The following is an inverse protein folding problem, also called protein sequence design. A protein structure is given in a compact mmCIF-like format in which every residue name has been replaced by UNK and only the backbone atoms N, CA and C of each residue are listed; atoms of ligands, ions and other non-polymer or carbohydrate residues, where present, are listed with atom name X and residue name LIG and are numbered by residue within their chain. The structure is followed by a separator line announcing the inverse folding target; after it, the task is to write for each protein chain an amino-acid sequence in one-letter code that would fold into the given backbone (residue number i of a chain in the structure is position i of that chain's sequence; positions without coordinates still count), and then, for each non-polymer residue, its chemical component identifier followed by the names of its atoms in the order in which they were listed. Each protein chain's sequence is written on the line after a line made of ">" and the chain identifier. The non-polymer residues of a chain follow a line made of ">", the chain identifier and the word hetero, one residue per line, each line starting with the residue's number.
data_IF_671017364484
#
_entry.id   IF_671017364484
#
_cell.length_a   1.000
_cell.length_b   1.000
_cell.length_c   1.000
_cell.angle_alpha   90.00
_cell.angle_beta   90.00
_cell.angle_gamma   90.00
#
_symmetry.space_group_name_H-M   'P 1'
#
loop_
_entity.id
_entity.type
_entity.pdbx_description
1 polymer ?
#
# COMPACT_ATOMS: atom_id res chain seq x y z
N UNK A 1 -3.86 14.31 -2.09
CA UNK A 1 -4.10 13.12 -2.95
C UNK A 1 -2.49 13.32 -2.76
N UNK A 2 -2.14 12.33 -1.70
CA UNK A 2 -0.31 11.62 -2.31
C UNK A 2 -0.36 10.97 -3.17
N UNK A 3 0.58 10.51 -4.06
CA UNK A 3 0.83 9.85 -5.03
C UNK A 3 2.16 9.69 -4.64
N UNK A 4 2.31 7.62 -4.46
CA UNK A 4 3.08 6.74 -4.23
C UNK A 4 3.61 6.55 -5.59
N UNK A 5 4.49 6.82 -6.55
CA UNK A 5 5.11 5.99 -7.80
C UNK A 5 6.67 5.05 -7.14
N UNK A 6 6.79 4.17 -8.11
CA UNK A 6 7.96 3.93 -8.39
C UNK A 6 9.02 4.20 -9.62
N UNK A 7 10.47 4.45 -9.43
CA UNK A 7 10.95 4.41 -10.46
C UNK A 7 11.90 2.97 -10.84
N UNK A 8 11.06 2.56 -11.64
CA UNK A 8 11.97 1.04 -11.17
C UNK A 8 13.19 0.98 -12.40
N UNK A 9 12.94 2.16 -13.14
CA UNK A 9 14.60 1.97 -14.19
C UNK A 9 15.86 2.61 -12.44
N UNK A 10 15.50 3.67 -11.61
CA UNK A 10 16.50 3.61 -10.72
C UNK A 10 16.21 2.90 -9.53
N UNK A 11 15.22 2.05 -9.12
CA UNK A 11 14.81 1.11 -7.90
C UNK A 11 14.38 2.03 -6.73
N UNK A 12 13.98 3.31 -6.94
CA UNK A 12 13.86 4.08 -6.10
C UNK A 12 12.19 4.24 -5.98
N UNK A 13 11.58 4.63 -4.68
CA UNK A 13 9.86 4.92 -4.44
C UNK A 13 9.88 6.70 -4.26
N UNK A 14 9.63 7.13 -5.20
CA UNK A 14 8.95 8.26 -5.06
C UNK A 14 7.72 8.94 -4.53
N UNK A 15 7.71 9.50 -3.45
CA UNK A 15 7.00 9.91 -2.88
C UNK A 15 6.27 11.51 -3.33
N UNK A 16 4.84 11.93 -4.02
CA UNK A 16 4.63 13.40 -4.29
C UNK A 16 3.12 13.37 -3.49
N UNK A 17 3.31 14.90 -3.00
CA UNK A 17 2.28 15.26 -1.95
C UNK A 17 2.10 16.53 -2.37
N UNK A 18 1.12 17.79 -2.05
CA UNK A 18 0.60 18.90 -1.58
C UNK A 18 1.53 19.00 -0.54
N UNK A 19 1.96 20.16 -0.48
CA UNK A 19 3.11 20.74 1.13
C UNK A 19 1.51 20.40 2.10
N UNK A 20 2.15 19.32 2.89
CA UNK A 20 1.43 19.01 4.56
C UNK A 20 2.76 18.70 5.07
N UNK A 21 2.58 19.78 6.07
CA UNK A 21 3.63 19.05 7.13
C UNK A 21 3.62 18.24 8.33
N UNK A 22 2.27 17.85 8.23
CA UNK A 22 2.15 16.49 8.84
C UNK A 22 2.39 15.36 8.10
N UNK A 23 2.24 15.27 6.80
CA UNK A 23 3.29 13.60 6.12
C UNK A 23 4.73 14.64 5.56
N UNK A 24 5.29 15.72 6.16
CA UNK A 24 6.89 16.08 6.06
C UNK A 24 7.64 15.11 7.04
N UNK A 25 6.77 15.95 8.52
CA UNK A 25 7.11 15.16 9.86
C UNK A 25 7.33 13.87 9.99
N UNK A 26 5.85 12.88 9.35
CA UNK A 26 6.11 11.77 9.38
C UNK A 26 7.32 11.16 8.68
N UNK A 27 7.44 11.84 7.29
CA UNK A 27 8.54 11.08 6.59
C UNK A 27 9.36 11.47 6.80
N UNK A 28 9.81 12.28 7.59
CA UNK A 28 11.29 13.01 8.46
C UNK A 28 11.68 11.84 8.93
N UNK A 29 10.72 11.11 9.92
CA UNK A 29 11.00 9.97 10.99
C UNK A 29 11.89 8.66 9.89
N UNK A 30 11.87 8.74 8.57
CA UNK A 30 12.68 7.79 7.58
C UNK A 30 13.88 7.89 7.81
N UNK A 31 14.86 7.11 7.64
CA UNK A 31 16.70 6.97 7.82
C UNK A 31 16.93 7.59 6.53
N UNK A 32 16.63 6.88 5.67
CA UNK A 32 17.03 6.91 4.39
C UNK A 32 16.00 8.01 3.18
N UNK A 33 16.03 9.05 3.35
CA UNK A 33 15.91 9.77 2.15
C UNK A 33 16.40 10.98 1.66
N UNK A 34 15.97 11.29 0.17
CA UNK A 34 16.64 12.15 -0.61
C UNK A 34 15.40 13.16 -1.05
N UNK A 35 15.62 14.24 -0.62
CA UNK A 35 14.91 15.24 -1.33
C UNK A 35 15.16 15.64 -2.69
N UNK A 36 14.26 15.66 -3.79
CA UNK A 36 14.39 16.76 -4.54
C UNK A 36 13.52 17.63 -4.81
N UNK A 37 14.37 18.60 -5.00
CA UNK A 37 14.11 20.06 -4.89
C UNK A 37 13.17 20.40 -6.64
N UNK A 38 13.40 19.78 -7.42
CA UNK A 38 13.19 20.36 -8.99
C UNK A 38 11.77 19.48 -9.16
N UNK A 39 11.51 18.65 -8.73
CA UNK A 39 9.83 17.91 -8.55
C UNK A 39 9.45 18.10 -7.19
N UNK A 40 9.32 18.83 -6.40
CA UNK A 40 9.03 18.73 -4.97
C UNK A 40 8.80 17.34 -4.51
N UNK A 41 9.28 16.08 -4.67
CA UNK A 41 8.98 14.86 -4.35
C UNK A 41 10.48 14.42 -3.58
N UNK A 42 9.84 13.41 -2.61
CA UNK A 42 10.78 12.53 -1.82
C UNK A 42 11.34 11.04 -2.75
N UNK A 43 12.72 10.82 -2.53
CA UNK A 43 12.96 9.44 -3.14
C UNK A 43 13.60 8.86 -1.94
N UNK A 44 13.18 7.53 -1.82
CA UNK A 44 13.65 6.54 -1.25
C UNK A 44 14.71 5.12 -1.48
N UNK A 45 14.94 4.42 -1.40
CA UNK A 45 15.60 3.32 -2.12
C UNK A 45 14.16 2.22 -1.86
N UNK A 46 13.92 1.31 -2.86
CA UNK A 46 12.90 0.26 -2.72
C UNK A 46 13.50 -0.57 -2.37
N UNK A 47 12.43 -0.41 -0.94
CA UNK A 47 12.29 -1.52 -0.32
C UNK A 47 11.01 -2.00 0.67
N UNK A 48 10.56 -2.88 0.69
CA UNK A 48 9.55 -3.60 1.69
C UNK A 48 9.43 -2.69 3.11
N UNK A 49 10.48 -2.64 3.72
CA UNK A 49 10.29 -2.33 5.27
C UNK A 49 9.83 -0.77 4.97
N UNK A 50 10.74 -0.09 4.35
CA UNK A 50 10.89 1.29 4.17
C UNK A 50 8.74 1.72 3.61
N UNK A 51 8.68 1.08 2.32
CA UNK A 51 7.28 1.19 1.58
C UNK A 51 6.01 1.08 3.18
N UNK A 52 6.52 -0.07 3.97
CA UNK A 52 5.59 -0.48 5.18
C UNK A 52 5.37 0.40 5.76
N UNK A 53 6.65 1.35 6.74
CA UNK A 53 6.80 1.94 7.40
C UNK A 53 6.27 3.27 6.82
N UNK A 54 6.24 3.98 5.71
CA UNK A 54 5.67 4.73 4.61
C UNK A 54 4.18 4.62 4.42
N UNK A 55 3.30 4.19 4.19
CA UNK A 55 2.57 2.85 4.07
C UNK A 55 1.50 3.20 6.11
N UNK A 56 2.25 2.72 7.09
CA UNK A 56 1.86 2.51 8.62
C UNK A 56 2.00 3.61 8.98
N UNK A 57 2.75 5.32 8.50
CA UNK A 57 3.01 6.69 8.78
C UNK A 57 2.11 7.16 7.97
N UNK A 58 1.74 6.88 7.04
CA UNK A 58 0.65 7.67 5.95
C UNK A 58 -0.89 6.89 6.23
N UNK A 59 -0.88 5.81 7.12
CA UNK A 59 -2.40 5.34 7.37
C UNK A 59 -3.27 6.58 8.16
N UNK A 60 -4.39 6.52 7.47
CA UNK A 60 -4.95 7.71 7.55
C UNK A 60 -5.31 8.78 6.81
N UNK A 61 -4.57 8.93 5.43
CA UNK A 61 -4.70 10.35 4.52
C UNK A 61 -4.67 9.18 2.97
N UNK A 62 -5.49 9.57 1.98
CA UNK A 62 -6.06 9.29 0.87
C UNK A 62 -4.44 9.55 0.37
N UNK A 63 -4.08 7.82 0.28
CA UNK A 63 -2.79 7.86 -0.56
C UNK A 63 -3.69 6.90 -2.16
N UNK A 64 -2.90 7.58 -2.99
CA UNK A 64 -2.84 6.48 -4.35
C UNK A 64 -1.76 6.10 -4.44
N UNK A 65 -1.53 4.91 -4.49
CA UNK A 65 -0.40 4.07 -5.08
C UNK A 65 -0.34 3.45 -6.13
N UNK A 66 0.76 3.94 -6.69
CA UNK A 66 0.75 3.11 -8.10
C UNK A 66 0.72 1.59 -8.44
N UNK A 67 0.21 0.90 -9.55
CA UNK A 67 0.17 -0.12 -9.47
C UNK A 67 1.42 -0.97 -9.60
N UNK A 68 2.31 -0.62 -10.15
CA UNK A 68 3.60 -0.77 -9.81
C UNK A 68 4.67 -1.25 -8.48
N UNK A 69 4.04 -0.55 -7.47
CA UNK A 69 3.94 -0.94 -6.02
C UNK A 69 3.51 -1.68 -5.26
N UNK A 70 1.88 -2.09 -5.74
CA UNK A 70 0.81 -3.02 -5.55
C UNK A 70 1.66 -4.53 -5.00
N UNK A 71 2.99 -4.47 -5.88
CA UNK A 71 3.72 -5.81 -5.39
C UNK A 71 3.83 -6.23 -4.23
N UNK A 72 5.05 -4.80 -4.08
CA UNK A 72 5.44 -4.84 -2.72
C UNK A 72 4.39 -4.14 -1.41
N UNK A 73 3.43 -4.04 -1.56
CA UNK A 73 1.92 -3.52 -0.65
C UNK A 73 1.80 -4.94 0.14
N UNK A 74 1.97 -4.78 1.54
CA UNK A 74 1.58 -5.65 2.49
C UNK A 74 -0.12 -5.99 1.64
N UNK A 75 -0.08 -6.73 2.00
CA UNK A 75 -1.70 -7.41 1.83
C UNK A 75 -3.03 -6.73 2.96
N UNK A 76 -3.89 -5.52 1.78
CA UNK A 76 -4.83 -5.21 2.88
C UNK A 76 -5.15 -5.77 4.34
N UNK A 77 -5.84 -4.64 5.09
CA UNK A 77 -6.69 -5.83 6.21
C UNK A 77 -7.82 -6.77 5.72
N UNK A 78 -8.53 -5.96 4.47
CA UNK A 78 -9.23 -6.58 3.53
C UNK A 78 -8.89 -7.94 3.39
N UNK A 79 -7.99 -7.76 2.38
CA UNK A 79 -7.10 -9.36 1.31
C UNK A 79 -6.58 -9.76 2.68
N UNK A 80 -5.85 -9.84 3.76
CA UNK A 80 -5.96 -10.79 4.94
C UNK A 80 -7.09 -11.49 5.56
N UNK A 81 -8.41 -10.56 5.70
CA UNK A 81 -9.21 -11.30 5.93
C UNK A 81 -10.27 -12.66 4.93
N UNK A 82 -9.86 -11.66 3.49
CA UNK A 82 -10.33 -12.59 1.96
C UNK A 82 -10.04 -14.12 2.37
N UNK A 83 -8.57 -14.00 2.84
CA UNK A 83 -7.83 -15.28 2.52
C UNK A 83 -8.18 -16.15 3.74
N UNK A 84 -8.58 -15.52 5.01
CA UNK A 84 -8.32 -16.07 5.97
C UNK A 84 -10.36 -16.69 5.99
N UNK A 85 -11.02 -15.91 5.23
CA UNK A 85 -12.57 -16.40 4.99
C UNK A 85 -12.06 -17.77 4.12
N UNK A 86 -11.30 -17.67 3.17
CA UNK A 86 -11.43 -18.76 1.83
C UNK A 86 -10.94 -20.04 2.57
N UNK A 87 -10.01 -19.76 3.40
CA UNK A 87 -9.00 -21.11 4.45
C UNK A 87 -10.49 -21.60 5.23
N UNK A 88 -11.00 -20.99 5.79
CA UNK A 88 -12.10 -20.98 6.01
C UNK A 88 -13.48 -21.50 5.92
N UNK A 89 -13.47 -21.65 4.58
CA UNK A 89 -14.38 -22.23 3.31
C UNK A 89 -13.99 -23.05 2.84
N UNK A 90 -12.52 -23.52 2.88
CA UNK A 90 -12.07 -24.86 2.63
C UNK A 90 -12.43 -25.93 3.90
N UNK A 91 -11.60 -25.58 4.84
CA UNK A 91 -12.02 -26.25 5.95
C UNK A 91 -13.62 -26.56 6.35
N UNK A 92 -14.29 -25.87 5.72
CA UNK A 92 -16.02 -26.58 5.59
C UNK A 92 -16.32 -27.34 4.30
N UNK A 93 -15.23 -27.45 3.48
CA UNK A 93 -15.62 -28.26 2.24
C UNK A 93 -16.68 -27.83 1.48
N UNK A 94 -16.45 -25.93 1.76
CA UNK A 94 -17.06 -25.52 0.31
C UNK A 94 -16.58 -25.66 -1.05
N UNK A 95 -17.83 -25.33 -2.10
CA UNK A 95 -16.97 -25.46 -3.46
C UNK A 95 -16.38 -24.45 -3.67
N UNK A 96 -15.34 -24.90 -4.86
CA UNK A 96 -14.91 -23.61 -5.51
C UNK A 96 -15.81 -22.83 -5.93
N UNK A 97 -16.96 -22.67 -6.26
CA UNK A 97 -17.96 -22.02 -7.06
C UNK A 97 -18.11 -21.38 -6.33
N UNK A 98 -18.43 -21.51 -5.06
CA UNK A 98 -18.91 -20.97 -3.58
C UNK A 98 -17.84 -19.75 -3.26
N UNK A 99 -16.56 -20.14 -3.56
CA UNK A 99 -15.42 -19.18 -2.94
C UNK A 99 -15.52 -17.89 -3.90
N UNK A 100 -15.56 -18.25 -5.11
CA UNK A 100 -14.90 -17.26 -6.11
C UNK A 100 -16.57 -16.50 -6.31
N UNK A 101 -17.50 -16.94 -5.98
CA UNK A 101 -18.73 -15.71 -5.70
C UNK A 101 -18.62 -15.32 -4.13
N UNK A 102 -18.28 -15.66 -3.06
CA UNK A 102 -18.74 -15.05 -2.19
C UNK A 102 -17.68 -14.20 -1.93
N UNK A 103 -16.39 -14.42 -2.02
CA UNK A 103 -15.25 -13.62 -1.64
C UNK A 103 -15.31 -12.25 -2.13
N UNK A 104 -15.92 -11.71 -3.85
CA UNK A 104 -16.26 -10.59 -4.15
C UNK A 104 -17.52 -9.77 -3.10
N UNK A 105 -18.81 -10.19 -3.09
CA UNK A 105 -19.38 -10.01 -2.19
C UNK A 105 -19.23 -9.70 -0.47
N UNK A 106 -18.03 -10.40 0.00
CA UNK A 106 -17.23 -9.85 1.17
C UNK A 106 -16.82 -8.80 0.81
N UNK A 107 -15.93 -8.56 0.04
CA UNK A 107 -15.39 -7.69 -0.57
C UNK A 107 -15.96 -6.09 -0.97
N UNK A 108 -17.33 -6.25 -1.71
CA UNK A 108 -17.98 -5.45 -2.27
C UNK A 108 -18.70 -4.58 -0.43
N UNK A 109 -18.77 -5.58 0.37
CA UNK A 109 -19.74 -5.38 1.62
C UNK A 109 -18.83 -4.90 2.65
N UNK A 110 -17.59 -4.70 2.16
CA UNK A 110 -16.50 -3.77 3.29
C UNK A 110 -15.91 -2.76 2.95
N UNK A 111 -16.94 -2.16 1.44
CA UNK A 111 -16.31 -0.96 1.01
C UNK A 111 -17.23 -0.36 1.04
#
# INVERSE_FOLDING_TARGET
>A
MITIGSDISAGRITVRFPYSPEVVAKIKTVKVRQWHDEGKYWSFPYSKPVLEVILTVLAGEEVEIDPSLHALTPPSLVDQLLERVRHLMWLKHYSIRTEKSYLPWIRRYLH
#
